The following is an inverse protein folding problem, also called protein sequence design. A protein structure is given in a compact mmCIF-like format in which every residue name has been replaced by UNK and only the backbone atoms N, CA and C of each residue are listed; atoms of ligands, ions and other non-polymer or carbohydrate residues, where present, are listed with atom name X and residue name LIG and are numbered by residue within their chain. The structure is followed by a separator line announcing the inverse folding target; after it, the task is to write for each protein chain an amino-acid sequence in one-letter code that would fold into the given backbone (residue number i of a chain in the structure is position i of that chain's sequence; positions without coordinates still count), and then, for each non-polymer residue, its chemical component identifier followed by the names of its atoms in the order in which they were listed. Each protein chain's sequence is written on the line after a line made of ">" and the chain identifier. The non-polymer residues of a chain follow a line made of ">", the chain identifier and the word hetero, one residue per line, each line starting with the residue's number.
data_IF_016271387984
#
_entry.id   IF_016271387984
#
_cell.length_a   1.000
_cell.length_b   1.000
_cell.length_c   1.000
_cell.angle_alpha   90.00
_cell.angle_beta   90.00
_cell.angle_gamma   90.00
#
_symmetry.space_group_name_H-M   'P 1'
#
loop_
_entity.id
_entity.type
_entity.pdbx_description
1 polymer ?
#
# COMPACT_ATOMS: atom_id res chain seq x y z
N UNK A 1 12.27 -12.03 -19.44
CA UNK A 1 11.32 -11.75 -18.07
C UNK A 1 12.27 -12.92 -17.04
N UNK A 2 12.89 -12.97 -16.11
CA UNK A 2 13.67 -13.73 -15.26
C UNK A 2 13.37 -13.44 -13.70
N UNK A 3 13.16 -14.23 -12.82
CA UNK A 3 12.36 -14.53 -12.01
C UNK A 3 13.87 -14.91 -11.28
N UNK A 4 13.85 -14.46 -9.46
CA UNK A 4 14.73 -14.04 -8.96
C UNK A 4 14.57 -15.35 -7.25
N UNK A 5 14.00 -16.07 -7.72
CA UNK A 5 13.09 -17.18 -6.22
C UNK A 5 13.85 -17.13 -5.17
N UNK A 6 13.05 -17.51 -3.57
CA UNK A 6 13.53 -17.15 -2.45
C UNK A 6 14.91 -16.24 -2.28
N UNK A 7 14.78 -14.90 -2.74
CA UNK A 7 15.19 -14.17 -3.01
C UNK A 7 14.78 -12.64 -2.04
N UNK A 8 15.35 -12.12 -1.70
CA UNK A 8 15.00 -10.68 -0.65
C UNK A 8 15.64 -9.60 -1.29
N UNK A 9 15.10 -8.21 -1.60
CA UNK A 9 16.12 -7.16 -1.78
C UNK A 9 16.98 -6.66 -0.40
N UNK A 10 18.34 -6.67 -0.12
CA UNK A 10 18.62 -5.57 1.10
C UNK A 10 19.32 -4.49 0.78
N UNK A 11 19.47 -4.39 -0.62
CA UNK A 11 20.00 -2.79 -0.28
C UNK A 11 19.57 -2.27 -1.96
N UNK A 12 19.12 -1.17 -2.56
CA UNK A 12 19.13 -0.34 -3.81
C UNK A 12 20.24 0.20 -4.06
N UNK A 13 20.98 -0.19 -4.66
CA UNK A 13 22.42 0.48 -5.04
C UNK A 13 22.52 1.88 -6.43
N UNK A 14 23.06 2.87 -5.86
CA UNK A 14 22.72 3.77 -6.44
C UNK A 14 24.47 5.20 -6.26
N UNK A 15 24.13 5.85 -7.14
CA UNK A 15 24.96 7.05 -7.36
C UNK A 15 24.41 8.23 -7.16
N UNK A 16 24.11 8.92 -8.38
CA UNK A 16 22.78 9.58 -8.82
C UNK A 16 21.91 9.27 -8.74
N UNK A 17 22.13 7.97 -9.75
CA UNK A 17 20.86 7.77 -10.19
C UNK A 17 20.94 5.72 -9.50
N UNK A 18 20.16 5.33 -9.87
CA UNK A 18 19.87 3.82 -9.53
C UNK A 18 20.84 2.72 -10.66
N UNK A 19 21.75 2.19 -9.74
CA UNK A 19 22.84 0.99 -10.79
C UNK A 19 22.78 -0.12 -10.53
N UNK A 20 21.62 -0.84 -9.49
CA UNK A 20 21.26 -2.25 -8.89
C UNK A 20 20.55 -2.22 -8.01
N UNK A 21 20.42 -3.52 -7.65
CA UNK A 21 19.97 -4.00 -6.52
C UNK A 21 21.00 -4.98 -5.94
N UNK A 22 21.43 -5.15 -4.52
CA UNK A 22 21.58 -6.47 -3.56
C UNK A 22 20.47 -7.18 -3.55
N UNK A 23 20.47 -8.73 -3.97
CA UNK A 23 19.69 -9.32 -3.10
C UNK A 23 20.12 -10.52 -2.50
N UNK A 24 19.88 -11.15 -1.38
CA UNK A 24 20.25 -12.38 -0.96
C UNK A 24 19.01 -13.63 -0.77
N UNK A 25 19.57 -14.49 -0.99
CA UNK A 25 19.43 -15.63 -1.22
C UNK A 25 18.40 -16.27 0.54
N UNK A 26 17.37 -16.60 0.42
CA UNK A 26 17.21 -16.55 2.30
C UNK A 26 17.24 -17.88 2.74
N UNK A 27 17.61 -19.01 1.60
CA UNK A 27 17.73 -19.95 1.96
C UNK A 27 19.56 -20.34 2.36
N UNK A 28 20.03 -19.60 1.29
CA UNK A 28 21.61 -20.41 1.58
C UNK A 28 22.67 -18.76 2.06
N UNK A 29 21.61 -17.68 2.39
CA UNK A 29 22.59 -16.36 3.01
C UNK A 29 23.21 -15.89 1.66
N UNK A 30 23.57 -16.15 0.40
CA UNK A 30 24.34 -15.58 -0.15
C UNK A 30 23.88 -14.52 -0.98
N UNK A 31 24.80 -13.48 -1.42
CA UNK A 31 24.53 -12.28 -1.69
C UNK A 31 24.92 -11.84 -3.18
N UNK A 32 24.12 -11.47 -3.92
CA UNK A 32 24.75 -10.95 -5.35
C UNK A 32 23.89 -9.73 -5.56
N UNK A 33 24.79 -8.80 -5.97
CA UNK A 33 24.17 -7.80 -7.21
C UNK A 33 23.85 -7.80 -9.01
N UNK A 34 22.63 -7.52 -8.67
CA UNK A 34 21.76 -7.12 -10.04
C UNK A 34 21.78 -5.78 -10.80
N UNK A 35 22.94 -5.71 -12.28
CA UNK A 35 22.81 -4.11 -12.10
C UNK A 35 21.41 -3.70 -12.86
N UNK A 36 20.96 -2.64 -12.56
CA UNK A 36 19.24 -2.26 -13.28
C UNK A 36 19.50 -0.62 -13.24
N UNK A 37 18.42 -0.17 -13.98
CA UNK A 37 18.26 1.60 -14.03
C UNK A 37 17.28 1.99 -12.96
N UNK A 38 16.29 0.87 -12.15
CA UNK A 38 15.02 1.78 -12.00
C UNK A 38 14.86 -0.03 -11.08
N UNK A 39 14.15 0.30 -10.13
CA UNK A 39 13.33 -0.70 -9.45
C UNK A 39 12.41 -0.03 -9.02
N UNK A 40 11.02 -1.08 -9.22
CA UNK A 40 9.62 -0.83 -8.68
C UNK A 40 9.30 -1.78 -7.53
N UNK A 41 9.07 -1.33 -6.53
CA UNK A 41 8.64 -1.99 -5.44
C UNK A 41 7.14 -2.52 -4.86
N UNK A 42 6.66 -3.35 -5.57
CA UNK A 42 5.43 -3.84 -5.38
C UNK A 42 4.98 -5.27 -4.35
N UNK A 43 5.40 -5.17 -3.15
CA UNK A 43 5.25 -6.14 -1.92
C UNK A 43 4.12 -5.72 -0.84
N UNK A 44 3.03 -5.31 -1.54
CA UNK A 44 1.65 -5.05 -0.68
C UNK A 44 1.68 -3.80 -0.49
N UNK A 45 0.46 -2.76 0.30
CA UNK A 45 0.50 -1.95 0.54
C UNK A 45 0.04 -1.62 2.14
N UNK A 46 0.80 -0.80 2.74
CA UNK A 46 0.19 -0.83 4.82
C UNK A 46 -0.80 0.87 4.17
N UNK A 47 -1.75 0.67 4.70
CA UNK A 47 -2.78 1.58 4.51
C UNK A 47 -2.21 2.87 6.16
N UNK A 48 -1.92 4.27 5.65
CA UNK A 48 -1.98 5.17 6.56
C UNK A 48 -2.80 5.89 7.66
N UNK A 49 -2.88 4.78 8.54
CA UNK A 49 -4.18 5.10 9.29
C UNK A 49 -3.73 5.61 10.64
N UNK A 50 -2.23 5.79 10.80
CA UNK A 50 -1.98 6.30 11.93
C UNK A 50 -2.79 7.56 12.80
N UNK A 51 -3.12 8.30 11.97
CA UNK A 51 -3.15 9.77 12.74
C UNK A 51 -4.55 9.55 13.09
N UNK A 52 -6.31 8.25 13.10
CA UNK A 52 -7.40 7.67 13.38
C UNK A 52 -7.40 6.55 13.95
N UNK A 53 -5.99 5.85 14.06
CA UNK A 53 -6.73 4.80 14.74
C UNK A 53 -6.64 4.40 16.44
N UNK A 54 -6.42 5.32 16.77
CA UNK A 54 -7.52 5.54 18.24
C UNK A 54 -8.33 6.23 18.17
N UNK A 55 -9.13 6.26 16.96
CA UNK A 55 -10.29 6.64 17.28
C UNK A 55 -11.47 6.14 16.52
N UNK A 56 -11.10 5.43 14.95
CA UNK A 56 -11.73 4.71 14.09
C UNK A 56 -10.96 3.30 14.15
N UNK A 57 -12.67 2.51 14.49
CA UNK A 57 -12.14 0.98 14.27
C UNK A 57 -11.02 0.46 12.85
N UNK A 58 -10.38 -0.06 12.93
CA UNK A 58 -9.88 -0.56 11.94
C UNK A 58 -9.63 -2.02 11.58
N UNK A 59 -9.92 -2.52 10.68
CA UNK A 59 -9.77 -3.69 9.87
C UNK A 59 -8.55 -4.68 9.05
N UNK A 60 -7.57 -5.05 9.06
CA UNK A 60 -6.09 -5.39 8.85
C UNK A 60 -5.58 -3.83 8.53
N UNK A 61 -5.54 -3.27 9.51
CA UNK A 61 -5.09 -1.92 9.26
C UNK A 61 -6.12 -0.74 8.38
N UNK A 62 -6.95 -1.04 7.61
CA UNK A 62 -7.69 -0.22 7.39
C UNK A 62 -8.99 0.31 8.13
N UNK A 63 -9.25 1.63 7.43
CA UNK A 63 -10.70 1.89 8.32
C UNK A 63 -11.68 1.40 8.17
N UNK A 64 -12.67 0.89 9.02
CA UNK A 64 -13.80 0.47 9.08
C UNK A 64 -14.85 0.89 8.49
N UNK A 65 -14.63 0.99 7.09
CA UNK A 65 -16.29 1.59 6.80
C UNK A 65 -16.84 0.75 5.19
N UNK A 66 -18.22 0.83 5.32
CA UNK A 66 -18.61 -0.29 4.10
C UNK A 66 -19.03 0.42 3.23
N UNK A 67 -19.83 0.14 1.93
CA UNK A 67 -19.81 0.56 0.55
C UNK A 67 -20.70 2.64 0.45
N UNK A 68 -21.08 3.11 2.19
CA UNK A 68 -21.99 3.84 2.17
C UNK A 68 -20.49 5.43 2.80
N UNK A 69 -18.89 4.41 2.76
CA UNK A 69 -18.23 5.11 3.39
C UNK A 69 -18.20 5.74 4.83
N UNK A 70 -19.37 5.40 5.41
CA UNK A 70 -19.60 6.06 6.77
C UNK A 70 -18.53 5.39 7.54
N UNK A 71 -18.13 6.12 8.54
CA UNK A 71 -17.09 5.16 9.88
C UNK A 71 -18.37 5.05 10.88
N UNK A 72 -17.44 4.83 12.20
CA UNK A 72 -18.46 4.86 13.26
C UNK A 72 -18.74 5.76 14.07
N UNK A 73 -18.00 7.09 13.71
CA UNK A 73 -18.24 8.36 14.11
C UNK A 73 -19.34 9.14 13.22
N UNK A 74 -20.30 9.62 13.72
CA UNK A 74 -21.17 10.26 12.71
C UNK A 74 -20.80 11.34 11.79
N UNK A 75 -21.31 11.84 10.73
CA UNK A 75 -20.33 12.70 10.37
C UNK A 75 -19.02 12.90 9.92
N UNK A 76 -18.30 11.77 9.95
CA UNK A 76 -16.91 11.34 9.23
C UNK A 76 -16.88 10.05 8.38
N UNK A 77 -16.42 10.21 7.60
CA UNK A 77 -16.57 9.07 5.84
C UNK A 77 -15.02 9.16 5.82
N UNK A 78 -14.92 8.01 5.55
CA UNK A 78 -14.07 7.12 5.17
C UNK A 78 -13.29 6.81 3.48
N UNK A 79 -12.66 7.55 2.67
CA UNK A 79 -12.48 7.20 1.22
C UNK A 79 -11.85 7.00 0.60
N UNK A 80 -11.45 6.34 -0.28
CA UNK A 80 -10.36 6.03 -1.23
C UNK A 80 -9.41 4.67 -0.46
N UNK A 81 -7.98 4.28 -0.56
CA UNK A 81 -7.87 3.27 -0.66
C UNK A 81 -7.42 3.14 0.70
N UNK A 82 -7.74 3.94 2.43
CA UNK A 82 -7.80 3.69 3.91
C UNK A 82 -8.09 3.22 4.12
N UNK A 83 -9.79 3.20 3.60
CA UNK A 83 -11.23 2.33 3.97
C UNK A 83 -10.96 0.36 3.39
N UNK A 84 -12.04 -0.37 4.23
CA UNK A 84 -11.96 -1.64 4.04
C UNK A 84 -12.48 -1.83 2.71
N UNK A 85 -12.35 -2.07 1.33
CA UNK A 85 -12.76 -2.45 0.26
C UNK A 85 -11.87 -3.47 -0.80
N UNK A 86 -12.58 -4.12 -1.27
CA UNK A 86 -11.99 -5.00 -2.42
C UNK A 86 -11.06 -4.99 -3.69
N UNK A 87 -11.55 -3.72 -3.84
CA UNK A 87 -10.13 -2.89 -4.98
C UNK A 87 -10.17 -1.63 -5.07
N UNK A 88 -8.62 -1.33 -5.32
CA UNK A 88 -8.08 -0.26 -4.35
C UNK A 88 -7.17 0.35 -5.75
N UNK A 89 -7.93 1.16 -6.56
CA UNK A 89 -7.97 1.98 -7.91
C UNK A 89 -7.99 3.21 -7.62
N UNK A 90 -7.06 4.26 -8.55
CA UNK A 90 -8.15 5.81 -8.45
C UNK A 90 -9.41 5.60 -8.89
N UNK A 91 -10.07 5.34 -10.02
CA UNK A 91 -11.82 5.18 -10.25
C UNK A 91 -12.35 4.92 -9.00
N UNK A 92 -12.16 3.87 -8.35
CA UNK A 92 -12.58 3.44 -6.83
C UNK A 92 -12.82 4.40 -5.53
N UNK A 93 -11.68 5.50 -6.14
CA UNK A 93 -11.47 6.50 -4.94
C UNK A 93 -12.13 7.60 -5.10
N UNK A 94 -12.11 7.38 -6.71
CA UNK A 94 -13.16 8.92 -6.89
C UNK A 94 -14.45 8.65 -6.74
N UNK A 95 -14.92 7.46 -6.85
CA UNK A 95 -17.12 6.83 -6.42
C UNK A 95 -16.69 7.20 -4.94
N UNK A 96 -15.69 6.65 -4.15
CA UNK A 96 -15.94 7.17 -2.60
C UNK A 96 -16.28 8.34 -2.47
N UNK A 97 -15.35 9.15 -3.12
CA UNK A 97 -15.85 10.82 -2.79
C UNK A 97 -16.79 10.96 -3.52
N UNK A 98 -17.38 11.12 -4.58
CA UNK A 98 -18.71 11.35 -5.05
C UNK A 98 -19.92 10.86 -3.65
N UNK A 99 -19.78 9.48 -3.32
CA UNK A 99 -20.49 8.39 -2.03
C UNK A 99 -20.56 9.52 -1.24
N UNK A 100 -19.19 10.19 -0.47
CA UNK A 100 -19.25 10.17 0.79
C UNK A 100 -20.02 11.60 0.82
N UNK A 101 -19.62 12.23 -0.46
CA UNK A 101 -20.74 13.60 -0.79
C UNK A 101 -22.66 13.91 -0.87
N UNK A 102 -22.61 12.49 -1.47
CA UNK A 102 -24.25 11.97 -1.46
C UNK A 102 -24.89 11.92 -0.11
N UNK A 103 -23.91 11.20 1.12
CA UNK A 103 -24.25 10.80 2.25
C UNK A 103 -24.33 11.77 3.18
N UNK A 104 -23.64 13.12 2.98
CA UNK A 104 -23.09 13.90 4.03
C UNK A 104 -24.39 14.91 3.74
N UNK A 105 -25.14 15.03 2.57
CA UNK A 105 -26.44 16.21 2.40
C UNK A 105 -27.61 15.62 3.19
#
# INVERSE_FOLDING_TARGET
>A
MEFRWNSVVTEILHDDLVTGVRIKDVHTGEETELSCQGVFVSIGRKPATELVETQLPLENGYIAAGETTETSIPGVYAVGDVRTKLLRQVVTAVADGARAVHMAE
#
